data_IF_981844045523
#
_entry.id   IF_981844045523
#
_cell.length_a   1.000
_cell.length_b   1.000
_cell.length_c   1.000
_cell.angle_alpha   90.00
_cell.angle_beta   90.00
_cell.angle_gamma   90.00
#
_symmetry.space_group_name_H-M   'P 1'
#
loop_
_entity.id
_entity.type
_entity.pdbx_description
1 polymer ?
#
# COMPACT_ATOMS: atom_id res chain seq x y z
N UNK A 1 -2.47 7.07 8.87
CA UNK A 1 -1.59 7.38 9.83
C UNK A 1 -1.00 8.81 9.67
N UNK A 2 -1.00 9.54 9.72
CA UNK A 2 0.51 11.14 9.77
C UNK A 2 1.37 11.22 9.58
N UNK A 3 2.33 11.46 8.34
CA UNK A 3 3.40 11.21 8.36
C UNK A 3 4.17 12.57 7.29
N UNK A 4 5.34 13.17 7.78
CA UNK A 4 6.33 14.16 7.12
C UNK A 4 6.74 13.52 5.98
N UNK A 5 6.64 13.85 4.83
CA UNK A 5 7.55 13.35 3.74
C UNK A 5 8.63 15.04 3.26
N UNK A 6 9.40 14.81 3.11
CA UNK A 6 10.71 15.61 2.62
C UNK A 6 10.58 15.74 0.81
N UNK A 7 10.15 16.18 -0.04
CA UNK A 7 9.97 16.37 -1.35
C UNK A 7 11.24 17.91 -2.02
N UNK A 8 11.99 17.29 -2.51
CA UNK A 8 13.71 18.04 -3.17
C UNK A 8 13.06 17.83 -4.73
N UNK A 9 13.27 18.95 -5.38
CA UNK A 9 13.09 18.95 -6.70
C UNK A 9 14.37 20.02 -6.92
N UNK A 10 14.94 19.97 -8.00
CA UNK A 10 16.59 20.70 -8.63
C UNK A 10 16.87 22.60 -7.97
N UNK A 11 15.37 22.94 -7.75
CA UNK A 11 15.60 24.31 -7.08
C UNK A 11 14.81 24.73 -5.96
N UNK A 12 14.07 23.79 -5.22
CA UNK A 12 13.22 23.94 -3.90
C UNK A 12 13.23 22.73 -3.07
N UNK A 13 13.52 22.88 -1.81
CA UNK A 13 13.13 21.61 -0.97
C UNK A 13 11.52 21.98 -0.72
N UNK A 14 10.32 21.09 -0.60
CA UNK A 14 9.19 21.54 -0.09
C UNK A 14 8.90 20.17 0.76
N UNK A 15 8.14 20.61 1.74
CA UNK A 15 7.60 19.51 3.43
C UNK A 15 6.18 19.45 2.87
N UNK A 16 5.82 18.13 2.90
CA UNK A 16 4.31 17.96 2.48
C UNK A 16 4.07 16.51 4.34
N UNK A 17 2.94 16.71 4.50
CA UNK A 17 2.21 16.06 5.43
C UNK A 17 0.96 15.54 4.76
N UNK A 18 1.13 14.35 4.62
CA UNK A 18 0.36 13.30 4.68
C UNK A 18 -0.56 12.53 5.75
N UNK A 19 -1.63 12.38 6.14
CA UNK A 19 -2.90 12.75 7.15
C UNK A 19 -3.69 11.96 6.40
N UNK A 20 -4.71 11.05 7.82
CA UNK A 20 -6.08 10.27 7.51
C UNK A 20 -6.98 11.22 7.96
N UNK A 21 -8.10 12.04 6.85
CA UNK A 21 -8.96 13.12 6.84
C UNK A 21 -9.97 12.40 7.54
N UNK A 22 -11.31 11.13 6.99
CA UNK A 22 -11.70 10.45 7.32
C UNK A 22 -11.65 9.33 7.94
N UNK A 23 -12.03 8.49 8.86
CA UNK A 23 -12.69 7.08 9.33
C UNK A 23 -14.17 6.72 9.18
N UNK A 24 -13.81 5.74 7.86
CA UNK A 24 -15.23 5.79 7.76
C UNK A 24 -15.63 4.48 8.41
N UNK A 25 -16.61 4.62 9.43
CA UNK A 25 -16.29 3.54 10.64
C UNK A 25 -17.33 2.25 10.22
N UNK A 26 -18.15 2.58 8.79
CA UNK A 26 -18.89 1.61 8.25
C UNK A 26 -18.72 0.92 6.97
N UNK A 27 -17.28 1.24 6.33
CA UNK A 27 -16.83 0.88 4.97
C UNK A 27 -15.30 0.80 5.54
N UNK A 28 -14.34 1.16 6.43
CA UNK A 28 -12.72 0.49 6.88
C UNK A 28 -12.25 1.21 5.92
N UNK A 29 -12.87 2.82 4.95
CA UNK A 29 -12.08 3.32 4.24
C UNK A 29 -11.28 4.31 4.29
N UNK A 30 -9.85 4.40 4.43
CA UNK A 30 -9.25 5.81 4.81
C UNK A 30 -9.17 6.49 3.47
N UNK A 31 -9.58 8.15 3.93
CA UNK A 31 -9.47 8.53 3.17
C UNK A 31 -8.01 9.86 3.53
N UNK A 32 -7.17 9.55 2.46
CA UNK A 32 -6.14 10.57 3.34
C UNK A 32 -5.30 11.53 2.35
N UNK A 33 -5.21 13.06 2.64
CA UNK A 33 -4.90 14.29 2.13
C UNK A 33 -3.17 14.24 2.03
N UNK A 34 -2.97 15.33 1.44
CA UNK A 34 -1.81 15.80 1.17
C UNK A 34 -1.60 17.13 1.54
N UNK A 35 -0.70 18.00 2.09
CA UNK A 35 -0.67 19.41 2.64
C UNK A 35 0.77 19.51 2.66
N UNK A 36 0.90 20.44 1.65
CA UNK A 36 2.55 21.24 1.49
C UNK A 36 3.04 22.36 2.44
N UNK A 37 3.68 22.20 3.31
CA UNK A 37 4.56 23.50 3.93
C UNK A 37 5.72 23.92 2.79
N UNK A 38 6.07 24.97 3.18
CA UNK A 38 7.57 25.89 2.64
C UNK A 38 8.41 25.34 3.85
N UNK A 39 8.55 25.14 4.87
CA UNK A 39 8.85 24.93 6.15
C UNK A 39 9.20 23.39 7.07
N UNK A 40 10.06 22.72 7.53
CA UNK A 40 10.01 21.65 8.07
C UNK A 40 9.13 21.66 9.57
N UNK A 41 9.63 22.97 10.49
CA UNK A 41 8.69 23.32 11.20
C UNK A 41 7.41 23.37 10.98
N UNK A 42 6.58 23.93 10.22
CA UNK A 42 5.14 23.91 10.18
C UNK A 42 4.63 22.92 9.55
N UNK A 43 5.39 22.41 9.16
CA UNK A 43 5.36 20.44 8.80
C UNK A 43 5.01 19.93 9.91
N UNK A 44 5.74 19.68 11.08
CA UNK A 44 6.00 18.90 12.19
C UNK A 44 5.30 19.69 13.33
N UNK A 45 4.80 21.04 13.77
CA UNK A 45 4.02 21.90 14.40
C UNK A 45 2.38 21.00 13.81
N UNK A 46 2.21 20.98 12.86
CA UNK A 46 0.84 20.69 11.97
C UNK A 46 0.77 18.91 12.36
N UNK A 47 1.78 17.94 11.91
CA UNK A 47 1.86 17.18 12.35
C UNK A 47 1.78 16.22 14.22
N UNK A 48 2.38 17.13 15.12
CA UNK A 48 1.71 17.05 16.45
C UNK A 48 0.41 17.35 16.86
N UNK A 49 -0.04 18.41 16.20
CA UNK A 49 -1.80 18.91 16.37
C UNK A 49 -2.53 18.06 15.93
N UNK A 50 -2.10 17.03 14.61
CA UNK A 50 -2.80 16.00 14.38
C UNK A 50 -3.14 14.82 15.47
N UNK A 51 -1.77 14.20 16.23
CA UNK A 51 -1.13 13.28 17.11
C UNK A 51 -1.94 13.73 18.16
N UNK A 52 -2.31 14.45 18.77
CA UNK A 52 -2.71 15.43 19.84
C UNK A 52 -4.26 15.28 20.00
N UNK A 53 -5.12 15.69 18.66
CA UNK A 53 -6.11 15.48 18.05
C UNK A 53 -6.71 13.79 18.12
N UNK A 54 -5.96 12.71 17.46
CA UNK A 54 -6.10 11.32 17.78
C UNK A 54 -6.01 10.50 19.15
N UNK A 55 -5.07 11.08 19.82
CA UNK A 55 -5.43 10.23 21.13
C UNK A 55 -6.57 10.73 21.92
N UNK A 56 -7.39 12.01 21.64
CA UNK A 56 -8.33 11.93 22.15
C UNK A 56 -9.59 11.48 21.95
N UNK A 57 -9.41 10.87 20.31
CA UNK A 57 -10.77 10.07 19.82
C UNK A 57 -10.14 9.11 20.22
N UNK A 58 -9.10 8.27 20.65
CA UNK A 58 -8.95 7.23 20.73
C UNK A 58 -9.46 6.62 22.00
N UNK A 59 -9.19 7.60 22.94
CA UNK A 59 -9.43 6.95 24.76
C UNK A 59 -11.63 7.75 24.89
N UNK A 60 -12.25 7.54 23.63
CA UNK A 60 -13.40 7.97 23.39
C UNK A 60 -14.00 6.22 23.11
N UNK A 61 -13.37 5.40 22.10
CA UNK A 61 -13.50 4.61 21.16
C UNK A 61 -13.35 2.85 22.09
N UNK A 62 -13.18 2.97 23.15
CA UNK A 62 -12.50 2.40 23.84
C UNK A 62 -13.57 0.60 24.91
N UNK A 63 -14.65 0.94 24.30
CA UNK A 63 -15.66 0.25 24.48
C UNK A 63 -16.54 -0.92 23.68
N UNK A 64 -15.97 -1.47 22.64
CA UNK A 64 -16.22 -2.74 21.78
C UNK A 64 -15.46 -3.17 21.43
N UNK A 65 -15.57 -4.58 21.69
CA UNK A 65 -15.11 -6.09 21.41
C UNK A 65 -15.30 -5.91 20.02
N UNK A 66 -14.49 -6.11 18.93
CA UNK A 66 -14.46 -6.40 17.58
C UNK A 66 -14.29 -7.53 17.13
N UNK A 67 -14.90 -8.53 17.30
CA UNK A 67 -14.93 -9.70 16.31
C UNK A 67 -14.32 -9.56 15.10
N UNK A 68 -13.33 -10.23 14.31
CA UNK A 68 -12.40 -10.39 13.37
C UNK A 68 -13.13 -11.20 12.47
N UNK A 69 -14.32 -10.35 11.94
CA UNK A 69 -15.04 -10.79 10.42
C UNK A 69 -13.42 -10.85 9.81
N UNK A 70 -13.29 -11.57 8.58
CA UNK A 70 -12.44 -11.23 7.42
C UNK A 70 -12.35 -10.31 6.09
N UNK A 71 -12.17 -9.21 6.85
CA UNK A 71 -12.56 -8.32 5.87
C UNK A 71 -12.09 -8.57 4.54
N UNK A 72 -13.09 -8.41 3.21
CA UNK A 72 -12.61 -9.13 1.91
C UNK A 72 -12.04 -7.90 1.34
N UNK A 73 -10.92 -7.97 1.02
CA UNK A 73 -9.73 -6.92 0.43
C UNK A 73 -9.75 -7.03 -1.17
N UNK A 74 -9.67 -6.10 -1.56
CA UNK A 74 -9.46 -6.11 -3.27
C UNK A 74 -8.11 -6.16 -3.59
N UNK A 75 -7.47 -7.41 -4.43
CA UNK A 75 -6.00 -7.40 -4.35
C UNK A 75 -5.37 -5.96 -4.86
N UNK A 76 -5.84 -5.12 -5.72
CA UNK A 76 -5.91 -3.93 -6.41
C UNK A 76 -5.25 -3.11 -5.58
N UNK A 77 -6.45 -2.56 -4.35
CA UNK A 77 -6.42 -2.26 -3.29
C UNK A 77 -5.46 -2.48 -2.03
N UNK A 78 -5.07 -3.81 -1.92
CA UNK A 78 -4.24 -4.63 -1.01
C UNK A 78 -2.52 -4.17 -1.32
N UNK A 79 -2.34 -4.23 -2.94
CA UNK A 79 -0.97 -4.09 -3.61
C UNK A 79 -0.88 -2.42 -3.77
N UNK A 80 -1.50 -1.85 -3.81
CA UNK A 80 -1.38 -0.16 -3.30
C UNK A 80 -1.02 0.03 -2.24
N UNK A 81 -1.95 -0.04 -1.33
CA UNK A 81 -1.49 0.47 0.02
C UNK A 81 0.05 -0.42 0.39
N UNK A 82 0.23 -1.67 -0.03
CA UNK A 82 2.22 -2.54 0.66
C UNK A 82 2.69 -1.96 -0.22
N UNK A 83 2.08 -1.13 -1.51
CA UNK A 83 3.41 -1.54 -2.65
C UNK A 83 3.66 0.07 -2.33
N UNK A 84 3.09 0.84 -2.20
CA UNK A 84 3.73 2.67 -2.00
C UNK A 84 3.48 2.71 -0.68
N UNK A 85 3.22 1.84 0.34
CA UNK A 85 3.48 2.12 1.48
C UNK A 85 4.87 1.26 2.23
N UNK A 86 4.68 0.30 2.92
CA UNK A 86 5.41 -0.95 3.59
C UNK A 86 6.53 -0.89 2.65
N UNK A 87 6.49 -1.40 1.12
CA UNK A 87 7.64 -2.11 0.81
C UNK A 87 7.51 -0.58 -0.19
N UNK A 88 7.38 0.71 -0.22
CA UNK A 88 8.73 1.40 -0.98
C UNK A 88 9.56 1.84 -0.16
N UNK A 89 9.35 1.75 1.41
CA UNK A 89 10.83 2.53 2.07
C UNK A 89 11.98 1.96 2.18
N UNK A 90 11.86 0.47 1.32
CA UNK A 90 13.16 -0.12 1.66
C UNK A 90 13.65 -0.47 -0.08
N UNK A 91 13.27 -0.14 -0.83
CA UNK A 91 13.50 -0.05 -2.21
C UNK A 91 14.50 1.02 -2.89
N UNK A 92 15.14 0.78 -3.44
CA UNK A 92 16.17 1.70 -4.45
C UNK A 92 15.19 2.36 -5.80
N UNK A 93 15.20 3.74 -6.03
CA UNK A 93 14.48 3.57 -7.08
C UNK A 93 14.19 3.39 -8.45
N UNK A 94 15.26 2.64 -8.66
CA UNK A 94 15.50 2.05 -10.36
C UNK A 94 14.42 0.43 -10.15
N UNK A 95 14.58 -0.15 -8.74
CA UNK A 95 13.76 -1.69 -8.42
C UNK A 95 12.71 -1.08 -8.07
N UNK A 96 12.16 0.20 -7.46
CA UNK A 96 10.79 0.58 -7.45
C UNK A 96 10.01 0.55 -8.53
N UNK A 97 10.79 1.57 -10.00
CA UNK A 97 9.91 1.48 -10.72
C UNK A 97 9.50 0.24 -11.75
N UNK A 98 10.98 -0.56 -11.71
CA UNK A 98 10.60 -1.83 -12.58
C UNK A 98 9.76 -2.45 -11.81
N UNK A 99 9.37 -2.80 -10.45
CA UNK A 99 8.38 -3.30 -9.84
C UNK A 99 7.11 -2.61 -10.25
N UNK A 100 7.12 -1.94 -10.15
CA UNK A 100 5.86 -0.97 -10.64
C UNK A 100 5.10 -1.12 -12.01
N UNK A 101 6.33 -1.10 -12.98
CA UNK A 101 5.74 -1.60 -14.57
C UNK A 101 5.09 -2.79 -14.54
N UNK A 102 5.95 -4.45 -13.85
CA UNK A 102 5.43 -5.61 -13.44
C UNK A 102 4.20 -5.23 -13.18
N UNK A 103 3.29 -4.68 -11.75
CA UNK A 103 2.60 -4.70 -11.43
C UNK A 103 1.26 -4.28 -12.15
N UNK A 104 1.61 -2.72 -12.62
CA UNK A 104 0.82 -1.99 -13.90
C UNK A 104 0.32 -3.35 -14.95
N UNK A 105 1.40 -3.89 -15.34
CA UNK A 105 1.38 -4.41 -16.81
C UNK A 105 1.01 -5.36 -16.75
N UNK A 106 1.43 -7.14 -15.38
CA UNK A 106 1.00 -8.27 -15.38
C UNK A 106 0.09 -9.01 -14.57
N UNK A 107 0.47 -8.14 -13.38
CA UNK A 107 -0.49 -8.70 -11.95
C UNK A 107 -1.70 -7.96 -11.74
N UNK A 108 -1.57 -6.64 -12.01
CA UNK A 108 -2.87 -5.93 -11.81
C UNK A 108 -4.38 -6.15 -12.93
N UNK A 109 -4.14 -6.20 -13.87
CA UNK A 109 -4.59 -6.57 -14.99
C UNK A 109 -5.17 -7.97 -15.24
N UNK A 110 -4.95 -8.89 -14.01
CA UNK A 110 -5.11 -10.28 -14.04
C UNK A 110 -5.98 -10.39 -12.71
N UNK A 111 -5.15 -9.77 -11.64
CA UNK A 111 -6.00 -10.49 -10.43
C UNK A 111 -6.25 -8.88 -9.92
N UNK A 112 -6.52 -7.62 -10.40
CA UNK A 112 -6.81 -6.72 -9.82
C UNK A 112 -8.38 -6.07 -9.24
N UNK A 113 -9.55 -6.81 -9.93
CA UNK A 113 -11.03 -6.93 -9.77
C UNK A 113 -11.12 -8.36 -8.47
N UNK A 114 -10.31 -8.88 -8.40
CA UNK A 114 -10.25 -10.16 -7.38
C UNK A 114 -9.93 -9.43 -5.79
N UNK A 115 -10.70 -10.73 -5.03
CA UNK A 115 -10.34 -10.22 -3.62
C UNK A 115 -9.08 -11.07 -3.16
N UNK A 116 -8.30 -10.54 -2.58
CA UNK A 116 -6.81 -11.04 -2.37
C UNK A 116 -7.05 -12.48 -1.62
N UNK A 117 -8.10 -12.98 -0.60
CA UNK A 117 -8.56 -13.85 -0.25
C UNK A 117 -8.85 -15.07 -1.14
N UNK A 118 -9.76 -14.56 -2.09
CA UNK A 118 -9.99 -15.68 -3.27
C UNK A 118 -8.75 -15.91 -4.83
N UNK A 119 -7.62 -15.42 -4.51
CA UNK A 119 -6.56 -15.54 -5.39
C UNK A 119 -6.02 -16.94 -5.47
N UNK A 120 -6.14 -18.20 -5.86
CA UNK A 120 -5.64 -19.55 -5.52
C UNK A 120 -4.11 -19.59 -6.36
N UNK A 121 -3.15 -20.49 -6.10
CA UNK A 121 -2.36 -20.82 -6.71
C UNK A 121 -2.50 -21.55 -8.29
N UNK A 122 -3.25 -21.76 -8.54
CA UNK A 122 -3.64 -22.41 -9.66
C UNK A 122 -3.78 -21.00 -10.72
N UNK A 123 -4.35 -20.00 -10.62
CA UNK A 123 -4.48 -18.94 -11.27
C UNK A 123 -3.20 -18.00 -11.54
N UNK A 124 -2.55 -18.49 -10.17
CA UNK A 124 -0.63 -17.89 -10.38
C UNK A 124 -0.27 -18.48 -11.38
N UNK A 125 -0.37 -20.16 -11.59
CA UNK A 125 0.29 -20.66 -12.57
C UNK A 125 -0.48 -20.04 -13.78
N UNK A 126 -1.63 -19.92 -13.89
CA UNK A 126 -2.24 -19.90 -14.90
C UNK A 126 -1.73 -18.34 -15.75
N UNK A 127 -1.25 -17.65 -15.16
CA UNK A 127 -1.11 -15.79 -15.46
C UNK A 127 0.75 -16.65 -15.64
N UNK A 128 1.55 -17.31 -15.53
CA UNK A 128 2.61 -17.87 -15.96
C UNK A 128 2.50 -18.35 -17.05
N UNK A 129 2.14 -19.01 -17.32
CA UNK A 129 1.09 -19.76 -19.00
C UNK A 129 1.17 -18.54 -19.38
N UNK A 130 0.49 -17.87 -19.15
CA UNK A 130 0.14 -16.94 -20.52
C UNK A 130 1.09 -16.44 -20.39
N UNK A 131 1.51 -15.70 -19.58
CA UNK A 131 2.98 -15.08 -20.26
C UNK A 131 3.96 -15.58 -20.93
N UNK A 132 4.09 -16.81 -20.29
CA UNK A 132 4.66 -17.69 -21.68
C UNK A 132 4.58 -18.10 -22.60
N UNK A 133 3.35 -17.83 -22.81
CA UNK A 133 2.61 -17.69 -24.13
C UNK A 133 2.56 -16.48 -24.91
N UNK A 134 2.62 -15.30 -24.31
CA UNK A 134 2.71 -13.97 -24.78
C UNK A 134 4.58 -13.89 -25.02
N UNK A 135 5.12 -14.82 -24.56
CA UNK A 135 6.51 -14.83 -25.27
C UNK A 135 7.65 -13.56 -24.10
N UNK A 136 6.92 -13.87 -23.03
CA UNK A 136 8.15 -13.30 -22.00
C UNK A 136 8.98 -13.93 -21.43
N UNK A 137 10.11 -13.93 -21.59
CA UNK A 137 11.53 -13.97 -20.91
C UNK A 137 11.21 -15.21 -19.48
N UNK A 138 11.74 -16.49 -18.89
CA UNK A 138 11.87 -16.94 -18.03
C UNK A 138 12.19 -16.23 -16.92
N UNK A 139 13.10 -15.20 -17.46
CA UNK A 139 13.72 -14.02 -16.28
C UNK A 139 12.66 -13.24 -15.64
N UNK A 140 11.74 -13.19 -16.49
CA UNK A 140 10.63 -11.97 -16.54
C UNK A 140 9.46 -12.62 -15.83
N UNK A 141 9.08 -13.44 -16.37
CA UNK A 141 7.82 -14.72 -15.23
C UNK A 141 8.74 -14.69 -14.00
N UNK A 142 10.17 -15.17 -13.67
CA UNK A 142 10.73 -15.45 -12.23
C UNK A 142 10.61 -14.28 -11.82
N UNK A 143 10.57 -12.86 -11.80
CA UNK A 143 10.53 -11.67 -11.28
C UNK A 143 9.37 -11.67 -10.91
N UNK A 144 8.23 -11.73 -11.36
CA UNK A 144 6.48 -11.65 -11.29
C UNK A 144 6.56 -12.68 -10.12
N UNK A 145 7.16 -13.99 -10.54
CA UNK A 145 6.76 -15.09 -9.14
C UNK A 145 7.11 -14.60 -7.89
N UNK A 146 8.71 -14.15 -8.29
CA UNK A 146 9.34 -13.77 -6.73
C UNK A 146 8.71 -12.44 -6.12
N UNK A 147 8.14 -11.64 -6.54
CA UNK A 147 7.52 -10.64 -6.46
C UNK A 147 5.82 -10.88 -5.85
N UNK A 148 5.22 -11.79 -6.74
CA UNK A 148 4.01 -12.42 -6.21
C UNK A 148 3.95 -13.08 -4.34
N UNK A 149 5.50 -14.07 -4.31
CA UNK A 149 5.25 -14.29 -3.19
C UNK A 149 5.83 -13.67 -2.16
N UNK A 150 6.42 -12.34 -2.41
CA UNK A 150 7.16 -11.67 -1.29
C UNK A 150 5.32 -10.13 -1.04
N UNK A 151 4.70 -10.38 -1.59
CA UNK A 151 3.23 -9.60 -1.69
C UNK A 151 2.39 -10.70 -0.69
N UNK A 152 2.29 -11.90 -1.09
CA UNK A 152 1.13 -12.93 -0.25
C UNK A 152 1.91 -13.44 0.76
N UNK A 153 3.16 -13.34 0.75
CA UNK A 153 3.84 -13.93 2.33
C UNK A 153 3.36 -12.27 3.35
N UNK A 154 3.36 -10.96 3.07
CA UNK A 154 3.10 -9.93 3.72
C UNK A 154 1.76 -10.23 4.02
N UNK A 155 0.79 -10.47 3.05
CA UNK A 155 -0.37 -10.37 3.35
C UNK A 155 -0.73 -11.26 4.70
N UNK A 156 -0.31 -12.56 4.57
CA UNK A 156 -0.69 -13.77 5.50
C UNK A 156 -0.04 -13.46 6.64
N UNK A 157 1.09 -13.11 6.56
CA UNK A 157 1.91 -11.60 8.04
C UNK A 157 0.80 -10.67 8.47
N UNK A 158 0.14 -9.94 7.52
CA UNK A 158 -0.53 -8.83 8.16
C UNK A 158 -1.71 -9.18 8.85
N UNK A 159 -2.38 -10.62 8.62
CA UNK A 159 -3.78 -11.02 8.86
C UNK A 159 -3.21 -11.96 10.07
N UNK A 160 -2.08 -12.29 10.57
CA UNK A 160 -2.04 -13.31 11.43
C UNK A 160 -1.59 -12.17 13.02
N UNK A 161 -1.37 -10.80 12.76
CA UNK A 161 -0.91 -9.81 13.72
C UNK A 161 -2.46 -8.89 14.23
#
# INVERSE_FOLDING_TARGET
>A
MAKSVVIENEKKTRYAVIYDERLDSKTDKRYMKQKFFPTSEEADKFLDELRSAKSDLSILMETVPKEQQPTKILFREYIQEWFYGEHAHGIKHQTFKVRQALINKHIVPYFGDKYLQEITAHEIAELFIQKDHEGYSKSTIGSIHSFLFTLFRSAVKKRLS
#
